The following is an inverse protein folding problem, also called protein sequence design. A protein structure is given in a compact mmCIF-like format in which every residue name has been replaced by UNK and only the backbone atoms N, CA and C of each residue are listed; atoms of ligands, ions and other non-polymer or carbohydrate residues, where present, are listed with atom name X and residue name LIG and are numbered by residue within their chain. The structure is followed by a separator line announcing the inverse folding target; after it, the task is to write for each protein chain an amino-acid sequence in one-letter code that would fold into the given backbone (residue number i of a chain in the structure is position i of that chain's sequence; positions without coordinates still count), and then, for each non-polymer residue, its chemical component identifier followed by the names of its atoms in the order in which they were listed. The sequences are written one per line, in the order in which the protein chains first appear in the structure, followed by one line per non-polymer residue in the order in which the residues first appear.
data_IF_634377807946
#
_entry.id   IF_634377807946
#
_cell.length_a   1.000
_cell.length_b   1.000
_cell.length_c   1.000
_cell.angle_alpha   90.00
_cell.angle_beta   90.00
_cell.angle_gamma   90.00
#
_symmetry.space_group_name_H-M   'P 1'
#
loop_
_entity.id
_entity.type
_entity.pdbx_description
1 polymer ?
#
# COMPACT_ATOMS: atom_id res chain seq x y z
N UNK A 1 34.36 32.42 4.78
CA UNK A 1 35.27 30.62 5.43
C UNK A 1 34.26 30.29 6.06
N UNK A 2 33.18 31.14 7.33
CA UNK A 2 32.71 30.78 8.59
C UNK A 2 31.13 29.83 7.66
N UNK A 3 30.92 30.11 6.84
CA UNK A 3 29.32 29.63 6.02
C UNK A 3 29.37 28.27 5.58
N UNK A 4 30.70 28.17 4.73
CA UNK A 4 30.90 26.50 4.02
C UNK A 4 30.97 25.49 5.04
N UNK A 5 31.82 26.59 6.32
CA UNK A 5 32.40 25.17 7.50
C UNK A 5 30.87 24.83 7.71
N UNK A 6 29.70 25.58 8.39
CA UNK A 6 28.63 25.19 9.06
C UNK A 6 27.52 24.22 8.18
N UNK A 7 27.93 24.49 6.94
CA UNK A 7 27.37 23.68 5.64
C UNK A 7 27.52 22.56 5.34
N UNK A 8 28.82 22.34 5.65
CA UNK A 8 29.87 21.03 5.46
C UNK A 8 29.00 20.44 6.96
N UNK A 9 29.54 21.30 8.36
CA UNK A 9 28.90 20.21 9.18
C UNK A 9 27.23 19.92 8.81
N UNK A 10 26.17 20.27 8.92
CA UNK A 10 25.43 19.71 8.86
C UNK A 10 24.77 19.09 7.70
N UNK A 11 25.30 18.94 6.45
CA UNK A 11 25.08 18.04 5.85
C UNK A 11 25.78 16.55 6.31
N UNK A 12 27.13 16.59 7.13
CA UNK A 12 27.85 15.61 7.68
C UNK A 12 26.89 14.95 8.45
N UNK A 13 26.29 15.59 9.66
CA UNK A 13 25.44 14.97 10.66
C UNK A 13 24.38 14.44 10.26
N UNK A 14 23.76 15.04 8.95
CA UNK A 14 22.57 14.53 8.16
C UNK A 14 23.18 12.98 7.88
N UNK A 15 23.68 12.92 7.20
CA UNK A 15 24.38 11.19 6.58
C UNK A 15 24.60 10.55 7.76
N UNK A 16 25.46 10.89 8.68
CA UNK A 16 25.45 10.27 10.01
C UNK A 16 24.30 9.74 10.37
N UNK A 17 23.58 10.41 11.01
CA UNK A 17 22.24 10.59 11.70
C UNK A 17 20.90 9.37 10.44
N UNK A 18 21.75 9.44 9.19
CA UNK A 18 20.54 8.40 8.37
C UNK A 18 21.12 7.06 8.21
N UNK A 19 22.31 6.90 8.35
CA UNK A 19 23.48 6.18 8.24
C UNK A 19 22.88 5.01 8.76
N UNK A 20 23.06 5.72 10.70
CA UNK A 20 22.76 5.25 12.24
C UNK A 20 21.46 4.14 11.71
N UNK A 21 20.21 4.90 11.49
CA UNK A 21 18.72 4.51 11.40
C UNK A 21 18.83 3.70 10.44
N UNK A 22 19.15 3.58 9.43
CA UNK A 22 19.06 2.71 8.42
C UNK A 22 19.90 0.73 8.59
N UNK A 23 20.63 1.33 9.45
CA UNK A 23 21.23 0.42 10.17
C UNK A 23 20.80 -0.38 10.65
N UNK A 24 20.37 0.17 12.44
CA UNK A 24 19.42 -0.23 13.27
C UNK A 24 17.76 -0.45 12.27
N UNK A 25 17.73 -0.20 11.58
CA UNK A 25 16.07 -0.46 10.76
C UNK A 25 16.56 -1.95 10.11
N UNK A 26 17.76 -2.16 9.53
CA UNK A 26 18.07 -3.69 8.64
C UNK A 26 18.18 -4.48 9.90
N UNK A 27 19.11 -4.00 11.09
CA UNK A 27 19.11 -5.05 12.12
C UNK A 27 18.25 -5.40 13.08
N UNK A 28 17.24 -4.83 13.40
CA UNK A 28 15.76 -5.04 13.76
C UNK A 28 15.13 -5.98 12.70
N UNK A 29 14.98 -5.65 11.31
CA UNK A 29 14.52 -6.49 10.03
C UNK A 29 14.73 -7.92 10.12
N UNK A 30 16.19 -7.98 10.62
CA UNK A 30 17.18 -9.59 10.45
C UNK A 30 16.71 -10.15 11.72
N UNK A 31 16.31 -8.88 12.55
CA UNK A 31 16.11 -9.98 13.85
C UNK A 31 14.66 -10.23 13.77
N UNK A 32 14.02 -10.10 13.06
CA UNK A 32 12.77 -10.84 12.57
C UNK A 32 11.55 -10.10 12.99
N UNK A 33 12.08 -8.48 13.41
CA UNK A 33 10.36 -7.61 13.83
C UNK A 33 9.69 -7.56 12.06
N UNK A 34 8.34 -7.42 12.39
CA UNK A 34 7.61 -7.63 10.90
C UNK A 34 7.72 -6.16 10.65
N UNK A 35 7.54 -5.50 11.74
CA UNK A 35 7.33 -4.09 11.34
C UNK A 35 8.88 -3.71 10.46
N UNK A 36 9.99 -3.54 10.94
CA UNK A 36 11.05 -3.19 10.78
C UNK A 36 10.98 -4.14 9.06
N UNK A 37 11.15 -5.41 9.07
CA UNK A 37 11.15 -6.36 7.60
C UNK A 37 10.25 -5.18 6.71
N UNK A 38 8.95 -4.91 7.33
CA UNK A 38 8.22 -3.56 6.00
C UNK A 38 8.69 -2.50 5.85
N UNK A 39 9.19 -1.38 6.47
CA UNK A 39 9.97 -0.54 6.65
C UNK A 39 11.06 -0.60 5.88
N UNK A 40 12.21 -1.87 6.23
CA UNK A 40 13.39 -2.08 5.50
C UNK A 40 13.16 -2.27 4.22
N UNK A 41 12.49 -3.31 3.38
CA UNK A 41 11.59 -3.38 2.59
C UNK A 41 11.21 -2.25 1.40
N UNK A 42 10.74 -1.19 1.72
CA UNK A 42 9.86 -0.66 1.33
C UNK A 42 11.65 0.61 1.17
N UNK A 43 12.50 0.74 2.20
CA UNK A 43 13.73 1.68 2.04
C UNK A 43 14.47 1.09 0.75
N UNK A 44 14.41 -0.13 0.94
CA UNK A 44 14.77 -0.79 -0.31
C UNK A 44 14.43 -0.71 -2.21
N UNK A 45 13.40 -0.91 -2.28
CA UNK A 45 12.37 -0.77 -3.01
C UNK A 45 12.05 0.74 -3.62
N UNK A 46 12.42 1.51 -2.87
CA UNK A 46 12.48 3.21 -3.63
C UNK A 46 13.79 3.58 -3.25
N UNK A 47 14.59 3.26 -2.90
CA UNK A 47 16.18 3.77 -2.53
C UNK A 47 16.35 4.82 -1.60
N UNK A 48 15.52 4.70 -0.44
CA UNK A 48 15.21 6.10 0.39
C UNK A 48 16.50 6.03 1.39
N UNK A 49 16.26 7.28 1.87
CA UNK A 49 17.55 7.26 3.07
C UNK A 49 18.77 6.84 2.42
N UNK A 50 19.18 7.16 1.65
CA UNK A 50 20.52 6.76 0.94
C UNK A 50 21.16 5.62 0.70
N UNK A 51 19.90 4.53 0.78
CA UNK A 51 19.79 2.76 0.69
C UNK A 51 19.85 2.91 -0.97
N UNK A 52 20.50 2.06 -1.22
CA UNK A 52 20.41 1.78 -2.72
C UNK A 52 19.62 0.92 -3.50
N UNK A 53 19.00 1.14 -4.43
CA UNK A 53 17.42 0.41 -4.80
C UNK A 53 17.49 -0.67 -4.88
N UNK A 54 17.02 -1.97 -4.38
CA UNK A 54 16.69 -3.22 -4.63
C UNK A 54 15.60 -3.84 -4.51
N UNK A 55 14.98 -3.79 -5.51
CA UNK A 55 13.53 -4.96 -5.32
C UNK A 55 12.99 -5.88 -4.98
N UNK A 56 14.61 -6.55 -5.35
CA UNK A 56 14.38 -8.04 -5.28
C UNK A 56 14.32 -8.13 -3.55
N UNK A 57 15.85 -7.81 -3.27
CA UNK A 57 16.18 -7.44 -1.85
C UNK A 57 14.77 -6.84 -0.79
N UNK A 58 13.99 -6.00 -1.47
CA UNK A 58 13.20 -5.26 -0.68
C UNK A 58 11.40 -6.28 -0.64
N UNK A 59 11.72 -6.99 -1.65
CA UNK A 59 10.39 -7.92 -2.21
C UNK A 59 10.55 -9.08 -1.02
N UNK A 60 11.69 -9.45 -0.74
CA UNK A 60 12.08 -10.50 0.62
C UNK A 60 11.53 -9.93 1.49
N UNK A 61 12.07 -8.79 2.02
CA UNK A 61 11.43 -8.57 3.33
C UNK A 61 10.45 -8.33 3.51
N UNK A 62 9.60 -7.63 2.14
CA UNK A 62 8.22 -7.47 2.67
C UNK A 62 7.57 -8.80 2.86
N UNK A 63 8.13 -9.94 2.02
CA UNK A 63 7.19 -11.32 1.54
C UNK A 63 7.66 -12.13 3.01
N UNK A 64 8.59 -11.59 3.86
CA UNK A 64 8.82 -12.62 5.37
C UNK A 64 7.71 -11.44 6.37
N UNK A 65 7.48 -9.94 6.61
CA UNK A 65 6.90 -9.54 7.17
C UNK A 65 5.39 -9.88 6.64
N UNK A 66 4.91 -10.08 5.61
CA UNK A 66 3.70 -10.44 4.92
C UNK A 66 3.05 -12.06 5.97
N UNK A 67 4.02 -12.85 5.18
CA UNK A 67 4.11 -13.78 6.13
C UNK A 67 4.07 -14.09 8.05
N UNK A 68 4.35 -13.43 8.50
CA UNK A 68 4.22 -13.13 9.66
C UNK A 68 2.74 -12.21 9.98
N UNK A 69 2.18 -11.89 9.39
CA UNK A 69 0.23 -11.54 9.51
C UNK A 69 0.87 -9.41 9.45
N UNK A 70 1.79 -9.03 8.32
CA UNK A 70 1.79 -7.33 8.63
C UNK A 70 1.24 -7.14 7.83
N UNK A 71 0.36 -6.09 7.95
CA UNK A 71 -0.89 -6.47 7.02
C UNK A 71 -0.53 -5.51 5.91
N UNK A 72 0.05 -4.30 6.25
CA UNK A 72 0.61 -3.24 4.84
C UNK A 72 1.55 -4.28 4.06
N UNK A 73 2.52 -4.82 4.24
CA UNK A 73 2.97 -6.39 3.75
C UNK A 73 2.45 -7.11 2.54
N UNK A 74 1.36 -7.53 3.59
CA UNK A 74 0.22 -8.40 2.60
C UNK A 74 -0.80 -7.62 1.47
N UNK A 75 -0.98 -6.41 2.10
CA UNK A 75 -1.66 -5.02 0.98
C UNK A 75 -0.72 -5.10 -0.46
N UNK A 76 0.84 -4.91 -0.15
CA UNK A 76 2.03 -4.38 -0.96
C UNK A 76 1.78 -5.75 -1.86
N UNK A 77 2.08 -7.21 -0.84
CA UNK A 77 2.04 -8.21 -2.38
C UNK A 77 0.96 -8.12 -3.19
N UNK A 78 -0.38 -7.90 -2.51
CA UNK A 78 -1.65 -8.46 -3.29
C UNK A 78 -1.33 -6.87 -4.32
N UNK A 79 -0.80 -5.82 -4.41
CA UNK A 79 -1.20 -4.90 -5.04
C UNK A 79 0.17 -5.37 -6.58
N UNK A 80 1.34 -5.55 -5.97
CA UNK A 80 2.52 -5.96 -6.60
C UNK A 80 2.44 -7.84 -7.39
N UNK A 81 1.56 -8.09 -7.21
CA UNK A 81 0.90 -9.18 -7.90
C UNK A 81 0.05 -9.32 -8.86
N UNK A 82 -0.92 -8.06 -8.54
CA UNK A 82 -1.71 -7.74 -9.73
C UNK A 82 -1.35 -6.70 -10.58
N UNK A 83 -0.23 -5.77 -10.57
CA UNK A 83 0.28 -4.79 -11.12
C UNK A 83 1.39 -5.25 -11.84
N UNK A 84 2.09 -6.14 -11.05
CA UNK A 84 3.48 -6.25 -11.83
C UNK A 84 4.72 -5.78 -11.63
N UNK A 85 4.81 -5.46 -10.75
CA UNK A 85 5.59 -4.39 -10.17
C UNK A 85 6.61 -4.61 -9.51
N UNK A 86 7.70 -3.72 -8.89
CA UNK A 86 8.75 -4.21 -7.68
C UNK A 86 9.54 -5.19 -8.06
N UNK A 87 9.75 -5.66 -9.76
CA UNK A 87 10.87 -7.23 -9.93
C UNK A 87 9.32 -8.55 -9.41
N UNK A 88 8.03 -8.23 -9.31
CA UNK A 88 7.37 -9.04 -9.28
C UNK A 88 6.64 -9.50 -9.97
N UNK A 89 6.87 -10.46 -10.88
CA UNK A 89 5.91 -10.81 -11.91
C UNK A 89 4.14 -10.98 -11.76
N UNK A 90 3.22 -10.59 -12.36
CA UNK A 90 1.60 -10.66 -12.54
C UNK A 90 1.31 -12.04 -11.77
N UNK A 91 1.01 -12.11 -11.17
CA UNK A 91 -0.23 -13.42 -10.50
C UNK A 91 -1.20 -13.04 -9.86
N UNK A 92 -2.42 -13.19 -10.71
CA UNK A 92 -3.90 -12.56 -10.26
C UNK A 92 -4.12 -13.35 -9.38
N UNK A 93 -3.60 -15.13 -8.90
CA UNK A 93 -4.25 -15.80 -8.04
C UNK A 93 -3.54 -15.40 -6.80
N UNK A 94 -2.33 -14.79 -6.26
CA UNK A 94 -1.55 -14.47 -5.16
C UNK A 94 -1.99 -12.86 -4.90
N UNK A 95 -2.93 -11.98 -5.88
CA UNK A 95 -2.56 -10.85 -5.87
C UNK A 95 -4.35 -11.03 -4.97
N UNK A 96 -5.11 -11.99 -5.64
CA UNK A 96 -6.46 -12.29 -4.30
C UNK A 96 -5.88 -12.67 -3.15
N UNK A 97 -5.03 -13.45 -2.92
CA UNK A 97 -5.13 -14.62 -2.27
C UNK A 97 -4.26 -12.90 -0.77
N UNK A 98 -3.48 -12.62 -1.27
CA UNK A 98 -2.79 -11.51 0.11
C UNK A 98 -3.74 -10.44 -0.46
N UNK A 99 -4.10 -9.97 -0.81
CA UNK A 99 -5.20 -8.84 -0.66
C UNK A 99 -6.57 -9.91 0.40
N UNK A 100 -6.79 -10.54 0.25
CA UNK A 100 -8.30 -11.07 1.28
C UNK A 100 -7.53 -11.39 2.39
N UNK A 101 -6.15 -12.08 2.65
CA UNK A 101 -6.11 -12.46 3.52
C UNK A 101 -5.63 -10.78 4.44
N UNK A 102 -5.37 -9.46 3.95
CA UNK A 102 -5.18 -8.89 4.74
C UNK A 102 -6.50 -7.70 4.89
N UNK A 103 -7.24 -7.65 4.18
CA UNK A 103 -8.80 -7.90 4.09
C UNK A 103 -10.17 -8.22 5.37
N UNK A 104 -9.47 -9.46 5.40
CA UNK A 104 -9.84 -10.64 6.33
C UNK A 104 -9.45 -10.03 8.20
N UNK A 105 -8.17 -9.34 7.74
CA UNK A 105 -7.70 -8.63 9.50
C UNK A 105 -8.38 -7.33 10.04
N UNK A 106 -8.84 -6.80 8.65
CA UNK A 106 -10.39 -5.65 9.65
C UNK A 106 -9.54 -4.69 9.54
N UNK A 107 -8.13 -4.84 10.00
CA UNK A 107 -7.06 -3.33 10.64
C UNK A 107 -7.34 -2.01 9.87
N UNK A 108 -7.30 -2.37 8.14
CA UNK A 108 -7.21 -0.97 7.39
C UNK A 108 -8.55 -1.01 6.16
N UNK A 109 -8.98 -0.17 5.71
CA UNK A 109 -9.74 -0.17 4.49
C UNK A 109 -9.30 -0.42 3.35
N UNK A 110 -8.12 -0.29 2.75
CA UNK A 110 -7.52 -0.44 1.35
C UNK A 110 -7.33 -2.04 1.14
N UNK A 111 -7.03 -2.94 1.79
CA UNK A 111 -7.43 -4.37 1.12
C UNK A 111 -8.50 -4.53 1.04
N UNK A 112 -9.44 -3.98 1.54
CA UNK A 112 -11.02 -4.28 1.55
C UNK A 112 -11.41 -3.19 0.26
N UNK A 113 -10.88 -2.32 -0.16
CA UNK A 113 -11.29 -1.50 -1.22
C UNK A 113 -10.37 -2.26 -2.40
N UNK A 114 -9.20 -2.60 -2.11
CA UNK A 114 -8.84 -3.58 -3.14
C UNK A 114 -9.31 -4.28 -3.59
N UNK A 115 -10.27 -5.61 -2.68
CA UNK A 115 -10.56 -6.84 -3.04
C UNK A 115 -12.17 -6.11 -3.32
N UNK A 116 -12.81 -4.92 -3.42
CA UNK A 116 -13.64 -4.35 -4.12
C UNK A 116 -13.79 -4.04 -5.28
N UNK A 117 -12.64 -3.64 -5.91
CA UNK A 117 -12.06 -3.57 -7.07
C UNK A 117 -11.76 -4.91 -7.87
N UNK A 118 -11.47 -5.77 -7.13
CA UNK A 118 -11.36 -7.30 -7.77
C UNK A 118 -12.85 -7.36 -8.57
N UNK A 119 -13.79 -7.47 -7.48
CA UNK A 119 -15.06 -7.80 -7.95
C UNK A 119 -15.86 -6.82 -8.63
N UNK A 120 -15.50 -5.75 -8.53
CA UNK A 120 -15.87 -4.37 -9.52
C UNK A 120 -15.89 -4.78 -11.08
N UNK A 121 -13.97 -5.14 -11.15
CA UNK A 121 -14.02 -5.64 -12.96
C UNK A 121 -13.82 -6.75 -13.00
N UNK A 122 -14.07 -7.82 -12.53
CA UNK A 122 -14.24 -8.42 -12.59
C UNK A 122 -12.76 -9.34 -13.17
N UNK A 123 -11.72 -8.88 -11.66
CA UNK A 123 -10.03 -9.12 -12.09
C UNK A 123 -10.03 -10.31 -11.13
N UNK A 124 -8.32 -10.63 -11.46
CA UNK A 124 -7.60 -11.34 -10.45
C UNK A 124 -8.18 -12.91 -10.67
N UNK A 125 -9.28 -13.18 -11.53
CA UNK A 125 -9.80 -14.17 -11.64
C UNK A 125 -11.62 -14.74 -10.71
N UNK A 126 -11.67 -13.67 -10.38
CA UNK A 126 -13.10 -13.86 -9.67
C UNK A 126 -14.06 -12.68 -10.80
N UNK A 127 -15.28 -13.39 -10.99
CA UNK A 127 -16.49 -12.85 -11.20
C UNK A 127 -16.35 -11.26 -11.41
N UNK A 128 -16.85 -11.23 -11.88
CA UNK A 128 -17.59 -9.00 -12.11
C UNK A 128 -18.68 -9.57 -11.05
N UNK A 129 -18.79 -9.15 -10.22
CA UNK A 129 -20.04 -8.83 -8.35
C UNK A 129 -19.56 -7.54 -8.62
N UNK A 130 -20.90 -6.95 -8.80
CA UNK A 130 -21.33 -5.38 -8.06
C UNK A 130 -21.87 -5.34 -6.80
N UNK A 131 -22.46 -6.03 -6.22
CA UNK A 131 -22.93 -6.36 -4.74
C UNK A 131 -21.71 -6.89 -3.98
N UNK A 132 -20.75 -7.89 -4.24
CA UNK A 132 -19.92 -8.03 -3.74
C UNK A 132 -18.79 -6.89 -3.41
N UNK A 133 -18.37 -6.30 -4.77
CA UNK A 133 -17.92 -4.76 -4.60
C UNK A 133 -18.27 -3.69 -4.28
N UNK A 134 -19.57 -3.16 -3.85
CA UNK A 134 -20.29 -2.41 -2.73
C UNK A 134 -20.36 -3.01 -1.48
N UNK A 135 -20.54 -3.84 -1.25
CA UNK A 135 -20.29 -4.61 0.29
C UNK A 135 -18.97 -4.54 0.79
N UNK A 136 -17.90 -4.90 -0.08
CA UNK A 136 -16.34 -4.56 0.50
C UNK A 136 -16.31 -3.02 0.37
N UNK A 137 -16.60 -1.93 -0.23
CA UNK A 137 -16.35 -0.57 -0.28
C UNK A 137 -17.17 -0.17 0.47
N UNK A 138 -18.38 -0.16 1.28
CA UNK A 138 -19.31 -0.30 1.98
C UNK A 138 -18.39 -0.71 3.78
N UNK A 139 -17.18 -1.52 3.56
CA UNK A 139 -16.87 -2.16 4.62
C UNK A 139 -15.63 -1.54 5.16
N UNK A 140 -14.38 -1.42 4.01
CA UNK A 140 -14.04 -0.27 3.29
C UNK A 140 -13.81 1.25 4.32
N UNK A 141 -14.95 1.66 3.80
CA UNK A 141 -15.64 2.90 4.47
C UNK A 141 -15.54 2.72 6.04
N UNK A 142 -16.10 2.24 6.22
CA UNK A 142 -16.27 1.32 8.14
C UNK A 142 -14.64 1.33 8.98
N UNK A 143 -13.50 0.71 7.77
CA UNK A 143 -12.19 0.58 8.37
C UNK A 143 -11.31 1.68 8.32
N UNK A 144 -12.25 2.61 7.62
CA UNK A 144 -10.79 3.67 7.61
C UNK A 144 -10.56 4.50 8.42
N UNK A 145 -9.48 4.73 8.84
CA UNK A 145 -9.22 5.49 10.16
C UNK A 145 -9.60 7.15 10.27
N UNK A 146 -11.31 7.43 11.00
CA UNK A 146 -11.58 8.53 11.14
C UNK A 146 -10.72 9.87 11.39
N UNK A 147 -9.37 9.30 11.77
CA UNK A 147 -8.13 10.48 12.55
C UNK A 147 -6.75 10.53 11.67
N UNK A 148 -6.45 9.98 10.60
CA UNK A 148 -5.70 9.66 9.54
C UNK A 148 -6.03 10.51 8.17
N UNK A 149 -4.97 12.07 8.54
CA UNK A 149 -4.97 12.30 6.90
C UNK A 149 -4.57 11.46 6.00
N UNK A 150 -4.52 10.65 6.04
CA UNK A 150 -4.58 9.29 4.51
C UNK A 150 -5.78 9.66 4.30
N UNK A 151 -6.27 10.81 2.92
CA UNK A 151 -7.07 10.73 1.77
C UNK A 151 -6.84 9.87 0.98
N UNK A 152 -7.58 8.76 0.79
CA UNK A 152 -7.15 7.59 -0.43
C UNK A 152 -6.54 8.31 -1.45
N UNK A 153 -5.24 7.84 -2.06
CA UNK A 153 -4.64 8.67 -3.23
C UNK A 153 -5.18 8.99 -4.16
N UNK A 154 -5.58 10.63 -4.60
CA UNK A 154 -6.21 10.93 -5.52
C UNK A 154 -6.02 10.28 -7.04
N UNK A 155 -4.93 9.28 -7.55
CA UNK A 155 -4.68 8.60 -8.13
C UNK A 155 -5.86 7.15 -7.94
N UNK A 156 -6.30 6.96 -6.71
CA UNK A 156 -7.56 6.02 -6.58
C UNK A 156 -8.56 6.53 -6.84
N UNK A 157 -8.65 8.03 -6.66
CA UNK A 157 -9.87 8.55 -7.09
C UNK A 157 -10.20 9.14 -9.10
N UNK A 158 -8.54 9.10 -9.13
CA UNK A 158 -8.81 9.14 -10.77
C UNK A 158 -8.58 7.95 -11.20
N UNK A 159 -8.25 7.39 -10.75
CA UNK A 159 -8.52 5.36 -11.45
C UNK A 159 -10.03 5.28 -11.60
N UNK A 160 -10.68 4.97 -10.21
CA UNK A 160 -11.98 4.89 -10.69
C UNK A 160 -12.74 6.31 -11.43
N UNK A 161 -12.13 7.14 -11.37
CA UNK A 161 -13.05 8.05 -12.58
C UNK A 161 -12.55 8.04 -14.02
N UNK A 162 -11.27 7.30 -14.81
CA UNK A 162 -11.03 6.96 -15.41
C UNK A 162 -11.82 5.73 -16.09
N UNK A 163 -11.87 4.57 -15.24
CA UNK A 163 -12.65 3.55 -15.45
C UNK A 163 -14.09 3.82 -15.56
N UNK A 164 -14.45 4.91 -15.03
CA UNK A 164 -16.20 5.14 -14.96
C UNK A 164 -16.51 5.86 -16.05
N UNK A 165 -16.03 6.29 -17.30
CA UNK A 165 -16.18 6.65 -18.54
C UNK A 165 -16.80 6.09 -19.14
N UNK A 166 -17.03 4.66 -18.80
CA UNK A 166 -17.35 3.34 -19.89
C UNK A 166 -18.35 2.82 -18.55
N UNK A 167 -19.00 3.47 -17.36
CA UNK A 167 -19.81 2.48 -16.65
C UNK A 167 -21.18 2.62 -16.91
N UNK A 168 -21.97 1.81 -16.37
CA UNK A 168 -23.45 2.37 -16.73
C UNK A 168 -23.99 2.64 -15.60
N UNK A 169 -25.26 3.56 -15.08
CA UNK A 169 -25.72 4.49 -14.05
C UNK A 169 -26.17 3.67 -12.71
N UNK A 170 -25.59 2.60 -12.39
CA UNK A 170 -25.82 1.46 -11.15
C UNK A 170 -24.51 1.95 -11.13
N UNK A 171 -23.45 2.14 -11.65
CA UNK A 171 -21.80 1.56 -10.80
C UNK A 171 -21.41 2.69 -10.58
N UNK A 172 -21.55 3.82 -10.96
CA UNK A 172 -21.49 5.38 -11.21
C UNK A 172 -22.17 5.63 -10.00
N UNK A 173 -23.47 5.68 -9.62
CA UNK A 173 -24.01 5.66 -8.15
C UNK A 173 -23.44 4.82 -7.35
N UNK A 174 -22.52 3.83 -7.41
CA UNK A 174 -21.97 3.03 -6.01
C UNK A 174 -20.66 3.62 -5.79
N UNK A 175 -20.00 4.05 -6.95
CA UNK A 175 -18.46 4.95 -7.44
C UNK A 175 -19.06 6.00 -6.04
N UNK A 176 -19.95 7.04 -6.23
CA UNK A 176 -20.38 8.38 -5.62
C UNK A 176 -20.76 8.37 -4.34
N UNK A 177 -21.53 6.79 -3.92
CA UNK A 177 -21.63 6.48 -2.46
C UNK A 177 -20.30 6.45 -1.37
N UNK A 178 -19.37 5.73 -2.33
CA UNK A 178 -18.07 5.19 -1.93
C UNK A 178 -17.17 6.61 -1.85
N UNK A 179 -17.18 7.44 -2.91
CA UNK A 179 -16.25 8.57 -2.71
C UNK A 179 -17.38 9.63 -1.65
N UNK A 180 -18.25 9.84 -1.51
CA UNK A 180 -18.93 10.36 -0.48
C UNK A 180 -18.88 10.26 1.21
N UNK A 181 -18.59 8.59 1.32
CA UNK A 181 -18.39 7.86 2.35
C UNK A 181 -17.04 8.62 2.74
N UNK A 182 -16.01 8.63 1.77
CA UNK A 182 -14.66 8.91 2.18
C UNK A 182 -14.60 10.39 2.49
N UNK A 183 -15.09 11.26 1.94
CA UNK A 183 -15.28 12.44 1.61
C UNK A 183 -15.97 13.15 3.00
N UNK A 184 -17.18 12.09 3.88
CA UNK A 184 -17.44 12.85 4.89
C UNK A 184 -16.84 12.10 6.48
N UNK A 185 -15.43 11.43 5.89
CA UNK A 185 -14.40 11.41 7.05
C UNK A 185 -13.24 12.84 7.64
N UNK A 186 -13.02 12.75 6.37
CA UNK A 186 -12.32 14.17 6.60
C UNK A 186 -12.40 15.50 6.93
N UNK A 187 -14.50 15.51 6.99
CA UNK A 187 -15.35 16.19 8.10
C UNK A 187 -15.23 16.53 9.38
#
# INVERSE_FOLDING_TARGET
MKIFSIIFIVLFFNNVCYSDYIQDLKRDADSGDPIAQNNYGYTLIYGLDGTEENDELGMEYIRKAANQGQVNSMTTLGWNYFAGEDGVKKDFDKAVYWTKKAADLGTHGIPTYNLGLFYFQGLAGLPQDLNQAKKKWNLACKQWPKNNSFSPPQEILEEINTYSKNLNRKMLKIRDNFIACISSIES
#
